data_IF_657560555801
#
_entry.id   IF_657560555801
#
_cell.length_a   1.000
_cell.length_b   1.000
_cell.length_c   1.000
_cell.angle_alpha   90.00
_cell.angle_beta   90.00
_cell.angle_gamma   90.00
#
_symmetry.space_group_name_H-M   'P 1'
#
loop_
_entity.id
_entity.type
_entity.pdbx_description
1 polymer ?
#
# COMPACT_ATOMS: atom_id res chain seq x y z
N UNK A 1 14.66 19.18 2.42
CA UNK A 1 13.19 20.48 1.33
C UNK A 1 12.04 19.47 2.48
N UNK A 2 11.57 19.91 2.82
CA UNK A 2 10.21 19.90 3.62
C UNK A 2 9.03 19.90 2.92
N UNK A 3 8.11 19.00 2.17
CA UNK A 3 7.22 19.00 1.52
C UNK A 3 6.04 18.80 2.20
N UNK A 4 5.00 19.85 2.51
CA UNK A 4 3.85 19.43 3.89
C UNK A 4 2.41 18.73 3.00
N UNK A 5 2.43 18.64 2.08
CA UNK A 5 1.66 18.16 1.22
C UNK A 5 1.98 16.40 1.33
N UNK A 6 3.04 16.10 1.74
CA UNK A 6 3.12 14.76 2.21
C UNK A 6 3.28 14.49 4.04
N UNK A 7 2.98 15.46 4.38
CA UNK A 7 3.07 15.22 6.04
C UNK A 7 1.67 14.99 6.45
N UNK A 8 0.84 13.96 5.46
CA UNK A 8 -0.55 13.52 5.90
C UNK A 8 -0.10 12.10 6.88
N UNK A 9 0.79 11.51 6.75
CA UNK A 9 0.61 10.22 7.77
C UNK A 9 1.19 10.86 9.03
N UNK A 10 1.83 11.98 9.53
CA UNK A 10 2.11 12.66 10.50
C UNK A 10 1.62 13.41 11.67
N UNK A 11 0.26 13.78 10.75
CA UNK A 11 -1.08 14.53 10.91
C UNK A 11 -1.68 13.12 11.63
N UNK A 12 -2.05 12.17 11.62
CA UNK A 12 -2.63 10.70 12.07
C UNK A 12 -1.88 10.37 13.22
N UNK A 13 -3.04 11.07 14.58
CA UNK A 13 -2.87 10.70 16.01
C UNK A 13 -1.95 9.20 16.24
N UNK A 14 -2.00 7.88 15.69
CA UNK A 14 -1.61 7.07 15.44
C UNK A 14 -0.35 6.43 14.84
N UNK A 15 -0.34 7.32 14.11
CA UNK A 15 0.49 7.30 12.75
C UNK A 15 0.42 6.39 11.49
N UNK A 16 1.75 6.10 11.14
CA UNK A 16 1.77 4.95 10.31
C UNK A 16 1.39 3.48 10.52
N UNK A 17 0.61 2.97 9.69
CA UNK A 17 -0.12 1.35 9.98
C UNK A 17 0.43 0.64 8.67
N UNK A 18 1.71 0.29 9.10
CA UNK A 18 2.04 -0.55 7.77
C UNK A 18 0.80 -1.87 7.03
N UNK A 19 0.77 -1.86 6.13
CA UNK A 19 -0.40 -2.77 5.46
C UNK A 19 -0.08 -3.16 4.08
N UNK A 20 -0.58 -4.55 3.20
CA UNK A 20 -0.54 -4.92 1.97
C UNK A 20 -2.01 -4.83 2.13
N UNK A 21 -1.98 -4.17 0.82
CA UNK A 21 -3.28 -3.95 0.10
C UNK A 21 -3.12 -5.16 -0.76
N UNK A 22 -4.61 -6.12 -0.28
CA UNK A 22 -4.65 -7.55 -0.86
C UNK A 22 -5.91 -7.32 -2.56
N UNK A 23 -6.40 -6.79 -2.33
CA UNK A 23 -7.72 -6.08 -3.56
C UNK A 23 -8.74 -4.95 -3.20
N UNK A 24 -9.52 -5.26 -4.03
CA UNK A 24 -11.06 -4.22 -3.15
C UNK A 24 -12.02 -4.74 -3.82
N UNK A 25 -12.88 -4.86 -2.72
CA UNK A 25 -14.31 -5.77 -2.89
C UNK A 25 -15.11 -4.84 -3.82
N UNK A 26 -15.92 -5.43 -4.69
CA UNK A 26 -17.20 -4.73 -4.94
C UNK A 26 -18.47 -4.56 -4.35
N UNK A 27 -19.25 -4.20 -4.03
CA UNK A 27 -20.34 -4.53 -2.61
C UNK A 27 -19.73 -4.39 -1.73
N UNK A 28 -20.81 -4.37 -0.88
CA UNK A 28 -20.95 -4.52 0.53
C UNK A 28 -20.94 -6.42 1.20
N UNK A 29 -22.20 -6.80 0.23
CA UNK A 29 -22.34 -8.42 0.52
C UNK A 29 -21.16 -8.80 0.62
N UNK A 30 -20.65 -9.21 -0.11
CA UNK A 30 -19.45 -10.15 -0.33
C UNK A 30 -18.09 -9.67 0.38
N UNK A 31 -18.34 -8.68 1.16
CA UNK A 31 -17.05 -8.29 1.73
C UNK A 31 -16.71 -9.20 2.87
N UNK A 32 -18.00 -9.39 3.88
CA UNK A 32 -17.38 -10.71 4.82
C UNK A 32 -16.75 -11.44 5.06
N UNK A 33 -17.73 -12.39 3.11
CA UNK A 33 -17.45 -13.88 2.72
C UNK A 33 -16.26 -13.58 2.62
N UNK A 34 -15.48 -12.93 1.21
CA UNK A 34 -14.26 -12.88 1.28
C UNK A 34 -13.21 -12.66 2.19
N UNK A 35 -13.47 -12.06 3.48
CA UNK A 35 -12.69 -11.14 3.97
C UNK A 35 -12.21 -12.77 5.09
N UNK A 36 -13.56 -13.34 5.50
CA UNK A 36 -13.32 -14.41 6.30
C UNK A 36 -12.87 -15.93 5.67
N UNK A 37 -12.68 -16.02 4.41
CA UNK A 37 -11.95 -16.53 3.66
C UNK A 37 -10.91 -16.57 3.15
N UNK A 38 -10.19 -15.47 3.22
CA UNK A 38 -8.73 -14.77 3.21
C UNK A 38 -8.42 -14.98 4.51
N UNK A 39 -8.87 -14.66 5.59
CA UNK A 39 -8.28 -15.00 7.22
C UNK A 39 -8.21 -16.09 7.31
N UNK A 40 -8.90 -17.00 6.97
CA UNK A 40 -8.85 -18.74 7.37
C UNK A 40 -7.89 -19.60 6.60
N UNK A 41 -7.21 -18.60 5.29
CA UNK A 41 -6.42 -19.78 4.94
C UNK A 41 -5.20 -18.82 4.66
N UNK A 42 -5.49 -17.82 5.89
CA UNK A 42 -3.97 -16.72 5.31
C UNK A 42 -2.95 -17.70 5.93
N UNK A 43 -1.50 -17.44 5.79
CA UNK A 43 -0.11 -17.53 5.91
C UNK A 43 0.07 -16.20 6.37
N UNK A 44 1.18 -16.59 7.29
CA UNK A 44 2.36 -15.37 7.71
C UNK A 44 3.23 -15.24 6.58
N UNK A 45 3.59 -13.79 6.16
CA UNK A 45 5.01 -13.84 5.39
C UNK A 45 5.95 -12.80 6.09
N UNK A 46 7.25 -13.57 5.93
CA UNK A 46 8.44 -12.63 6.36
C UNK A 46 9.02 -12.31 4.85
N UNK A 47 9.23 -10.82 4.81
CA UNK A 47 10.40 -10.27 4.31
C UNK A 47 11.25 -9.85 4.46
N UNK A 48 12.84 -9.60 3.65
CA UNK A 48 13.20 -8.37 4.40
C UNK A 48 13.25 -7.41 3.27
N UNK A 49 13.29 -6.22 3.27
CA UNK A 49 13.03 -5.36 2.57
C UNK A 49 14.73 -4.56 2.64
N UNK A 50 14.59 -4.56 0.96
CA UNK A 50 16.64 -4.27 0.47
C UNK A 50 15.93 -2.50 0.23
N UNK A 51 14.88 -2.06 -0.49
CA UNK A 51 15.34 -0.74 -0.90
C UNK A 51 13.83 -0.45 -0.85
N UNK A 52 13.52 1.39 -0.58
CA UNK A 52 12.13 2.02 -0.85
C UNK A 52 12.53 2.74 -2.14
N UNK A 53 11.26 2.50 -3.03
CA UNK A 53 11.11 2.89 -4.26
C UNK A 53 10.24 4.34 -4.49
N UNK A 54 10.80 5.35 -5.21
CA UNK A 54 9.99 6.31 -5.65
C UNK A 54 9.16 6.05 -7.21
N UNK A 55 7.85 5.75 -7.15
CA UNK A 55 6.69 5.38 -7.89
C UNK A 55 5.81 6.89 -8.45
N UNK A 56 6.35 6.42 -9.21
CA UNK A 56 4.86 7.52 -9.98
C UNK A 56 3.87 6.41 -11.45
N UNK A 57 2.64 7.30 -11.27
CA UNK A 57 1.85 7.31 -12.41
C UNK A 57 0.93 8.04 -13.14
N UNK A 58 0.72 7.79 -14.55
CA UNK A 58 -0.54 9.31 -14.70
C UNK A 58 -1.66 9.29 -14.41
N UNK A 59 -1.46 10.77 -13.89
CA UNK A 59 -2.81 10.31 -12.75
C UNK A 59 -4.12 10.74 -13.94
N UNK A 60 -4.41 11.09 -15.22
CA UNK A 60 -5.34 10.68 -16.17
C UNK A 60 -5.93 9.49 -16.34
N UNK A 61 -4.92 8.45 -16.24
CA UNK A 61 -5.35 7.52 -16.85
C UNK A 61 -5.10 6.57 -15.43
N UNK A 62 -5.77 6.22 -14.28
CA UNK A 62 -5.84 5.82 -12.98
C UNK A 62 -5.39 3.80 -12.97
N UNK A 63 -5.74 3.10 -14.36
CA UNK A 63 -5.42 2.31 -14.77
C UNK A 63 -3.91 2.25 -15.13
N UNK A 64 -3.25 3.02 -15.14
CA UNK A 64 -1.81 3.04 -15.84
C UNK A 64 -1.03 2.00 -14.73
N UNK A 65 -0.25 1.63 -15.39
CA UNK A 65 0.73 0.38 -14.01
C UNK A 65 1.70 1.49 -13.76
N UNK A 66 2.09 1.53 -11.70
CA UNK A 66 3.61 2.71 -11.36
C UNK A 66 4.33 2.13 -11.93
N UNK A 67 5.04 2.90 -12.45
CA UNK A 67 6.54 3.19 -12.89
C UNK A 67 7.52 3.10 -11.49
N UNK A 68 8.59 2.52 -11.67
CA UNK A 68 9.66 3.04 -10.46
C UNK A 68 10.52 3.94 -11.30
N UNK A 69 10.71 5.16 -10.81
CA UNK A 69 11.46 6.50 -11.53
C UNK A 69 12.86 6.27 -10.51
N UNK A 70 12.82 6.03 -9.09
CA UNK A 70 14.01 5.81 -8.37
C UNK A 70 13.93 4.56 -7.59
N UNK A 71 15.05 4.13 -6.58
CA UNK A 71 15.44 3.03 -5.78
C UNK A 71 16.45 3.83 -4.57
N UNK A 72 16.16 3.67 -3.51
CA UNK A 72 16.97 4.09 -2.36
C UNK A 72 17.22 2.77 -1.64
N UNK A 73 18.18 2.30 -1.64
CA UNK A 73 18.57 0.81 -0.83
C UNK A 73 18.61 1.06 0.80
N UNK A 74 18.06 0.10 1.58
CA UNK A 74 18.37 0.21 2.89
C UNK A 74 19.21 -1.06 2.98
N UNK A 75 20.52 -0.63 3.20
CA UNK A 75 21.70 -1.12 3.38
C UNK A 75 22.26 -1.19 4.82
#
# INVERSE_FOLDING_TARGET
EYVPECDDVSKFKTGFTPHLSLGQIKGKSNLHSVKKKLEYNWKPLSLIVKYIALIWRNKENPRDPFKVIEKVSLI
#
